data_IF_767964606208
#
_entry.id   IF_767964606208
#
_cell.length_a   1.000
_cell.length_b   1.000
_cell.length_c   1.000
_cell.angle_alpha   90.00
_cell.angle_beta   90.00
_cell.angle_gamma   90.00
#
_symmetry.space_group_name_H-M   'P 1'
#
loop_
_entity.id
_entity.type
_entity.pdbx_description
1 polymer ?
#
# COMPACT_ATOMS: atom_id res chain seq x y z
N UNK A 1 -24.00 -7.03 17.94
CA UNK A 1 -23.00 -7.01 19.41
C UNK A 1 -21.94 -8.14 19.24
N UNK A 2 -22.07 -9.46 18.80
CA UNK A 2 -21.12 -10.35 18.75
C UNK A 2 -19.70 -10.49 17.68
N UNK A 3 -20.77 -9.92 16.36
CA UNK A 3 -20.49 -9.45 15.17
C UNK A 3 -18.46 -8.54 15.57
N UNK A 4 -19.17 -7.93 15.95
CA UNK A 4 -18.14 -6.46 16.28
C UNK A 4 -17.38 -6.93 17.58
N UNK A 5 -17.56 -7.75 18.69
CA UNK A 5 -16.80 -8.39 19.59
C UNK A 5 -15.73 -9.00 18.78
N UNK A 6 -16.11 -10.15 17.87
CA UNK A 6 -15.36 -10.64 16.49
C UNK A 6 -14.15 -10.38 15.99
N UNK A 7 -15.08 -8.79 15.58
CA UNK A 7 -14.07 -8.02 14.73
C UNK A 7 -12.73 -7.40 15.81
N UNK A 8 -13.07 -7.30 17.10
CA UNK A 8 -12.18 -6.72 17.73
C UNK A 8 -11.30 -7.71 17.94
N UNK A 9 -11.76 -8.90 18.32
CA UNK A 9 -10.54 -9.63 18.90
C UNK A 9 -9.57 -10.29 17.98
N UNK A 10 -10.61 -10.22 15.92
CA UNK A 10 -9.68 -10.16 15.31
C UNK A 10 -8.43 -9.40 14.58
N UNK A 11 -9.28 -8.14 15.29
CA UNK A 11 -8.06 -7.22 15.43
C UNK A 11 -7.02 -7.34 16.53
N UNK A 12 -7.09 -7.82 17.57
CA UNK A 12 -6.51 -8.11 18.74
C UNK A 12 -5.02 -9.41 18.65
N UNK A 13 -5.64 -9.79 17.00
CA UNK A 13 -4.92 -11.20 16.88
C UNK A 13 -3.45 -10.79 16.06
N UNK A 14 -2.47 -11.54 16.66
CA UNK A 14 -0.98 -11.37 16.56
C UNK A 14 -0.66 -11.55 15.26
N UNK A 15 -1.21 -12.31 14.52
CA UNK A 15 -1.46 -12.72 13.05
C UNK A 15 -2.16 -12.38 11.85
N UNK A 16 -3.26 -11.39 12.64
CA UNK A 16 -3.84 -10.16 11.79
C UNK A 16 -2.85 -9.01 12.17
N UNK A 17 -2.02 -8.54 13.39
CA UNK A 17 -0.96 -7.87 13.09
C UNK A 17 0.31 -8.07 12.30
N UNK A 18 0.20 -9.22 12.15
CA UNK A 18 1.76 -9.67 11.16
C UNK A 18 1.41 -9.20 9.86
N UNK A 19 -0.44 -9.66 9.80
CA UNK A 19 -0.36 -9.67 7.81
C UNK A 19 -0.57 -8.28 7.76
N UNK A 20 -1.52 -7.75 8.77
CA UNK A 20 -1.55 -5.79 8.25
C UNK A 20 -0.27 -5.29 8.15
N UNK A 21 1.17 -5.26 9.51
CA UNK A 21 1.88 -5.23 8.75
C UNK A 21 2.68 -5.67 7.81
N UNK A 22 2.60 -6.64 7.20
CA UNK A 22 3.33 -7.06 5.51
C UNK A 22 2.80 -6.59 4.46
N UNK A 23 1.24 -5.93 4.65
CA UNK A 23 0.39 -4.79 3.74
C UNK A 23 1.00 -3.67 4.18
N UNK A 24 1.53 -2.94 5.14
CA UNK A 24 1.90 -1.83 5.30
C UNK A 24 3.08 -1.38 4.91
N UNK A 25 4.11 -2.57 4.97
CA UNK A 25 5.38 -2.56 4.67
C UNK A 25 5.27 -2.76 3.31
N UNK A 26 4.52 -3.46 2.53
CA UNK A 26 4.13 -3.25 0.80
C UNK A 26 3.53 -1.96 0.38
N UNK A 27 3.05 -1.62 0.94
CA UNK A 27 2.44 -0.15 0.57
C UNK A 27 3.24 0.85 0.64
N UNK A 28 4.30 1.20 2.06
CA UNK A 28 5.45 2.06 2.41
C UNK A 28 6.41 2.29 1.45
N UNK A 29 7.07 0.82 1.19
CA UNK A 29 8.03 0.19 0.81
C UNK A 29 8.09 1.22 -0.76
N UNK A 30 7.10 1.12 -1.63
CA UNK A 30 7.04 2.06 -3.36
C UNK A 30 7.72 3.11 -2.72
N UNK A 31 7.32 4.57 -1.91
CA UNK A 31 7.65 5.51 -1.20
C UNK A 31 9.00 5.72 -0.59
N UNK A 32 9.22 4.78 -0.01
CA UNK A 32 10.50 4.49 0.66
C UNK A 32 11.67 4.74 -1.02
N UNK A 33 11.43 3.67 -1.51
CA UNK A 33 12.11 3.49 -2.77
C UNK A 33 12.48 4.15 -3.99
N UNK A 34 11.11 5.43 -3.85
CA UNK A 34 11.00 6.57 -5.05
C UNK A 34 11.59 7.22 -4.01
N UNK A 35 11.70 7.85 -3.13
CA UNK A 35 12.58 8.92 -2.30
C UNK A 35 14.31 8.72 -2.60
N UNK A 36 14.51 7.22 -1.83
CA UNK A 36 15.80 7.12 -2.31
C UNK A 36 16.12 7.25 -3.50
N UNK A 37 15.69 7.13 -4.41
CA UNK A 37 15.93 6.88 -6.21
C UNK A 37 15.46 8.15 -7.01
N UNK A 38 14.91 8.73 -6.00
CA UNK A 38 14.51 9.79 -6.69
C UNK A 38 15.76 10.80 -7.25
N UNK A 39 16.54 10.80 -6.36
CA UNK A 39 18.22 11.09 -6.65
C UNK A 39 18.98 11.04 -7.85
N UNK A 40 18.10 10.17 -8.20
CA UNK A 40 19.19 9.43 -9.58
C UNK A 40 17.85 8.43 -10.75
N UNK A 41 16.84 8.57 -10.45
CA UNK A 41 16.06 8.28 -11.52
C UNK A 41 14.88 9.06 -11.69
N UNK A 42 14.97 9.91 -12.36
CA UNK A 42 13.71 10.85 -12.73
C UNK A 42 13.10 10.67 -13.08
N UNK A 43 12.97 9.33 -14.02
CA UNK A 43 11.97 9.14 -14.97
C UNK A 43 11.22 7.89 -14.72
N UNK A 44 10.88 7.30 -13.89
CA UNK A 44 10.16 6.45 -13.62
C UNK A 44 8.81 7.14 -12.90
N UNK A 45 7.13 6.86 -13.75
CA UNK A 45 6.23 7.60 -12.75
C UNK A 45 6.21 6.91 -11.34
N UNK A 46 5.59 7.53 -10.34
CA UNK A 46 5.59 7.02 -8.98
C UNK A 46 4.47 6.24 -8.86
N UNK A 47 3.39 5.80 -9.53
CA UNK A 47 2.86 4.46 -9.95
C UNK A 47 3.47 3.15 -9.99
N UNK A 48 4.03 3.45 -10.91
CA UNK A 48 5.56 2.62 -11.57
C UNK A 48 5.85 1.78 -10.29
N UNK A 49 6.49 2.35 -9.42
CA UNK A 49 7.21 1.94 -8.58
C UNK A 49 6.04 0.95 -7.36
N UNK A 50 4.89 1.31 -7.33
CA UNK A 50 3.94 0.29 -6.64
C UNK A 50 3.97 -0.81 -7.32
N UNK A 51 3.65 -1.03 -8.92
CA UNK A 51 3.44 -2.50 -9.62
C UNK A 51 4.53 -2.90 -9.57
N UNK A 52 6.08 -2.27 -9.46
CA UNK A 52 6.93 -3.08 -9.35
C UNK A 52 7.13 -3.74 -8.06
N UNK A 53 6.78 -3.12 -7.00
CA UNK A 53 6.99 -3.85 -5.45
C UNK A 53 5.73 -4.60 -5.72
N UNK A 54 4.99 -4.34 -6.19
CA UNK A 54 3.58 -5.98 -6.28
C UNK A 54 4.05 -7.16 -7.20
N UNK A 55 4.71 -6.62 -8.35
CA UNK A 55 5.34 -7.62 -9.36
C UNK A 55 6.21 -8.58 -8.24
N UNK A 56 7.24 -7.75 -7.71
CA UNK A 56 8.35 -9.09 -7.38
C UNK A 56 7.78 -9.59 -5.72
N UNK A 57 6.60 -8.84 -5.64
CA UNK A 57 6.14 -9.68 -4.15
C UNK A 57 5.72 -10.94 -4.73
N UNK A 58 4.48 -10.84 -5.99
CA UNK A 58 3.97 -11.95 -6.48
C UNK A 58 4.90 -13.19 -6.36
N UNK A 59 6.03 -12.04 -7.32
CA UNK A 59 7.17 -13.53 -7.62
C UNK A 59 7.98 -14.15 -6.59
N UNK A 60 8.19 -13.62 -5.26
CA UNK A 60 8.90 -14.37 -4.26
C UNK A 60 7.26 -14.46 -3.27
N UNK A 61 6.40 -14.87 -3.33
CA UNK A 61 4.86 -15.45 -3.03
C UNK A 61 4.48 -14.78 -1.51
N UNK A 62 5.21 -13.17 -1.51
CA UNK A 62 4.38 -12.59 -0.29
C UNK A 62 3.43 -12.01 -1.23
N UNK A 63 1.89 -12.53 -0.90
CA UNK A 63 1.04 -12.07 -1.34
C UNK A 63 0.38 -10.31 -0.50
N UNK A 64 0.54 -10.59 0.68
CA UNK A 64 0.46 -9.45 1.53
C UNK A 64 1.15 -7.99 1.55
N UNK A 65 2.57 -8.69 0.91
CA UNK A 65 3.44 -7.47 0.75
C UNK A 65 2.54 -6.74 -0.87
N UNK A 66 2.23 -7.97 -1.91
CA UNK A 66 1.49 -7.46 -3.17
C UNK A 66 0.57 -7.07 -2.77
N UNK A 67 -0.63 -6.89 -2.27
CA UNK A 67 -1.51 -6.59 -2.17
C UNK A 67 -1.01 -4.58 -1.25
N UNK A 68 0.07 -4.45 -0.46
CA UNK A 68 0.17 -3.08 -0.05
C UNK A 68 1.00 -2.46 -1.43
N UNK A 69 1.81 -3.91 -2.20
CA UNK A 69 1.95 -1.90 -3.22
C UNK A 69 1.02 -2.07 -3.95
N UNK A 70 0.36 -2.43 -4.08
CA UNK A 70 -0.71 -2.18 -5.15
C UNK A 70 -1.73 -1.30 -4.71
N UNK A 71 -2.17 -0.84 -3.86
CA UNK A 71 -2.43 -0.16 -3.22
C UNK A 71 -2.08 0.86 -2.95
N UNK A 72 -0.46 0.95 -2.97
CA UNK A 72 0.25 2.29 -3.29
C UNK A 72 0.04 2.56 -4.69
N UNK A 73 0.26 1.60 -5.51
CA UNK A 73 -0.36 2.43 -7.09
C UNK A 73 -1.82 2.68 -7.36
N UNK A 74 -2.33 2.33 -6.73
CA UNK A 74 -3.99 2.96 -6.82
C UNK A 74 -3.88 4.39 -5.87
N UNK A 75 -3.35 4.12 -4.73
CA UNK A 75 -3.01 5.62 -3.97
C UNK A 75 -2.76 6.79 -5.33
N UNK A 76 -1.67 6.77 -5.49
CA UNK A 76 -0.60 7.50 -6.30
C UNK A 76 -1.22 7.53 -7.85
N UNK A 77 -2.44 6.41 -7.85
CA UNK A 77 -3.39 6.99 -9.30
C UNK A 77 -3.81 7.47 -9.13
N UNK A 78 -4.73 7.50 -7.71
CA UNK A 78 -5.82 8.35 -7.41
C UNK A 78 -4.88 10.07 -7.15
N UNK A 79 -4.48 10.31 -6.49
CA UNK A 79 -3.67 11.62 -6.67
C UNK A 79 -3.10 12.33 -7.79
N UNK A 80 -2.63 10.84 -8.55
CA UNK A 80 -2.17 11.65 -10.44
C UNK A 80 -4.00 12.38 -11.26
N UNK A 81 -4.88 11.52 -10.74
CA UNK A 81 -6.02 11.75 -11.26
C UNK A 81 -6.98 12.71 -10.44
N UNK A 82 -6.21 13.19 -8.94
CA UNK A 82 -7.16 14.60 -8.79
C UNK A 82 -8.29 14.31 -7.90
N UNK A 83 -8.19 12.60 -7.70
CA UNK A 83 -9.37 12.26 -6.65
C UNK A 83 -10.03 12.63 -5.07
N UNK A 84 -8.28 12.40 -4.72
CA UNK A 84 -8.04 13.19 -3.32
C UNK A 84 -8.57 14.41 -2.81
N UNK A 85 -8.42 15.44 -3.63
CA UNK A 85 -8.99 16.55 -3.50
C UNK A 85 -10.45 17.20 -3.64
N UNK A 86 -11.29 16.17 -4.40
CA UNK A 86 -12.62 16.53 -4.38
C UNK A 86 -13.00 15.91 -3.24
N UNK A 87 -12.61 14.57 -2.51
CA UNK A 87 -13.21 14.10 -1.46
C UNK A 87 -12.92 15.26 0.08
N UNK A 88 -11.60 15.75 -0.12
CA UNK A 88 -11.44 16.65 1.18
C UNK A 88 -12.32 17.93 1.11
N UNK A 89 -13.17 18.37 -0.11
CA UNK A 89 -13.51 19.53 -0.52
C UNK A 89 -15.04 18.89 0.37
N UNK A 90 -15.53 17.31 0.51
CA UNK A 90 -16.55 17.37 0.45
C UNK A 90 -17.31 16.80 2.05
N UNK A 91 -15.95 17.00 3.03
CA UNK A 91 -16.02 16.83 4.28
C UNK A 91 -15.74 18.18 4.91
#
# INVERSE_FOLDING_TARGET
MQELSEAFSTLADGDFMREAGMVLVGFLFPTLVGGLLSNHLTMIPEEAYGLVVSLLAIYFGYHEVAVGGAVATGDAAAESFGVKQSLAAAL
#
